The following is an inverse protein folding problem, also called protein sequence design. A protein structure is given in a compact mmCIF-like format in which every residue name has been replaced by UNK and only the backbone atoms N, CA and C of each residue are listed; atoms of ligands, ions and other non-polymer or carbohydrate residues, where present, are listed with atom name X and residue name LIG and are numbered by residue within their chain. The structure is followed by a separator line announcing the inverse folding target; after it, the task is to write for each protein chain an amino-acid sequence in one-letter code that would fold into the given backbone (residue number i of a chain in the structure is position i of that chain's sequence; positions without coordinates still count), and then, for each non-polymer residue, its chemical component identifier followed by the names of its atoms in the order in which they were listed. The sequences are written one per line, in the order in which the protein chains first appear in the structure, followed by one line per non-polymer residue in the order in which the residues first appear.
data_IF_817894821779
#
_entry.id   IF_817894821779
#
_cell.length_a   1.000
_cell.length_b   1.000
_cell.length_c   1.000
_cell.angle_alpha   90.00
_cell.angle_beta   90.00
_cell.angle_gamma   90.00
#
_symmetry.space_group_name_H-M   'P 1'
#
loop_
_entity.id
_entity.type
_entity.pdbx_description
1 polymer ?
#
# COMPACT_ATOMS: atom_id res chain seq x y z
N UNK A 1 34.18 -16.27 -20.04
CA UNK A 1 33.08 -15.63 -19.50
C UNK A 1 33.44 -13.88 -19.80
N UNK A 2 32.81 -13.52 -20.55
CA UNK A 2 32.73 -12.12 -21.11
C UNK A 2 31.88 -10.73 -20.53
N UNK A 3 32.14 -9.71 -20.34
CA UNK A 3 31.08 -9.32 -20.11
C UNK A 3 30.43 -8.97 -20.70
N UNK A 4 29.13 -8.60 -20.35
CA UNK A 4 27.67 -7.87 -21.10
C UNK A 4 27.54 -6.82 -21.20
N UNK A 5 28.17 -6.67 -22.71
CA UNK A 5 27.87 -4.95 -23.24
C UNK A 5 26.00 -4.81 -23.65
N UNK A 6 25.84 -4.03 -22.85
CA UNK A 6 24.85 -3.31 -23.06
C UNK A 6 24.97 -1.74 -23.86
N UNK A 7 24.56 -2.30 -25.01
CA UNK A 7 24.16 -1.39 -26.33
C UNK A 7 23.03 -0.86 -26.33
N UNK A 8 22.53 0.04 -26.34
CA UNK A 8 21.63 0.50 -27.07
C UNK A 8 21.34 1.32 -28.08
N UNK A 9 20.47 1.51 -29.26
CA UNK A 9 21.32 2.15 -30.78
C UNK A 9 20.69 3.94 -30.20
N UNK A 10 21.87 4.80 -30.41
CA UNK A 10 21.79 5.75 -30.45
C UNK A 10 21.45 6.77 -31.85
N UNK A 11 20.50 7.42 -32.56
CA UNK A 11 20.69 7.64 -33.75
C UNK A 11 21.83 8.38 -34.52
N UNK A 12 22.26 8.32 -35.63
CA UNK A 12 22.51 9.36 -35.95
C UNK A 12 22.28 10.70 -36.04
N UNK A 13 23.21 11.61 -35.75
CA UNK A 13 23.55 13.22 -36.77
C UNK A 13 25.18 13.61 -36.52
N UNK A 14 25.35 13.37 -37.85
CA UNK A 14 26.78 13.67 -38.33
C UNK A 14 26.84 15.07 -38.13
N UNK A 15 27.36 15.64 -37.31
CA UNK A 15 28.07 16.94 -36.96
C UNK A 15 29.74 17.13 -37.15
N UNK A 16 30.36 17.44 -38.35
CA UNK A 16 31.51 17.85 -38.19
C UNK A 16 31.94 18.96 -38.01
N UNK A 17 32.81 19.13 -36.65
CA UNK A 17 33.73 19.80 -36.63
C UNK A 17 34.67 19.62 -35.41
N UNK A 18 35.85 19.78 -35.96
CA UNK A 18 37.37 19.67 -34.78
C UNK A 18 37.44 20.59 -33.99
N UNK A 19 37.58 19.96 -32.80
CA UNK A 19 38.14 20.77 -31.38
C UNK A 19 38.81 19.55 -30.38
N UNK A 20 39.68 19.75 -29.90
CA UNK A 20 39.82 18.87 -28.96
C UNK A 20 39.05 18.89 -27.79
N UNK A 21 38.46 17.70 -27.31
CA UNK A 21 38.26 17.28 -26.10
C UNK A 21 37.34 16.14 -25.94
N UNK A 22 38.73 14.96 -25.61
CA UNK A 22 38.48 13.62 -25.10
C UNK A 22 36.51 13.25 -24.48
N UNK A 23 35.94 13.17 -25.03
CA UNK A 23 34.78 12.93 -24.87
C UNK A 23 35.24 11.52 -23.83
N UNK A 24 35.77 11.69 -22.48
CA UNK A 24 35.82 10.83 -21.46
C UNK A 24 34.56 9.73 -21.48
N UNK A 25 34.56 8.18 -21.95
CA UNK A 25 33.66 7.23 -21.21
C UNK A 25 33.40 7.29 -19.65
N UNK A 26 32.28 6.98 -19.46
CA UNK A 26 31.71 7.41 -17.96
C UNK A 26 32.69 6.43 -17.04
N UNK A 27 33.41 5.21 -17.99
CA UNK A 27 34.13 4.55 -16.92
C UNK A 27 35.55 5.06 -16.61
N UNK A 28 35.98 6.23 -17.67
CA UNK A 28 37.21 7.25 -17.09
C UNK A 28 36.46 8.13 -16.36
N UNK A 29 35.53 8.45 -15.90
CA UNK A 29 35.48 9.14 -14.99
C UNK A 29 34.94 8.90 -13.70
N UNK A 30 34.48 7.34 -13.89
CA UNK A 30 34.09 6.77 -12.62
C UNK A 30 35.58 6.18 -12.20
N UNK A 31 36.75 6.05 -12.72
CA UNK A 31 38.35 5.45 -12.10
C UNK A 31 38.82 6.84 -11.82
N UNK A 32 38.32 8.18 -11.91
CA UNK A 32 38.91 9.71 -11.50
C UNK A 32 38.69 9.52 -10.23
N UNK A 33 37.58 9.08 -9.76
CA UNK A 33 36.65 9.27 -7.88
C UNK A 33 37.04 8.39 -7.42
N UNK A 34 37.57 7.45 -7.87
CA UNK A 34 37.79 6.12 -6.76
C UNK A 34 36.70 5.47 -6.13
N UNK A 35 35.42 5.54 -6.89
CA UNK A 35 34.34 4.88 -6.74
C UNK A 35 35.00 2.91 -6.22
N UNK A 36 33.77 2.53 -4.94
CA UNK A 36 33.80 1.24 -4.77
C UNK A 36 32.35 0.77 -5.61
N UNK A 37 32.58 -0.70 -5.60
CA UNK A 37 31.68 -1.20 -5.92
C UNK A 37 30.97 -2.82 -5.12
N UNK A 38 29.54 -2.81 -5.05
CA UNK A 38 28.83 -3.72 -4.46
C UNK A 38 29.72 -5.37 -5.00
N UNK A 39 29.94 -5.91 -4.27
CA UNK A 39 30.05 -7.48 -4.87
C UNK A 39 29.05 -7.92 -5.44
N UNK A 40 27.58 -7.76 -4.98
CA UNK A 40 26.57 -7.76 -5.96
C UNK A 40 26.09 -6.99 -6.54
N UNK A 41 25.98 -7.08 -7.50
CA UNK A 41 25.22 -6.04 -8.70
C UNK A 41 23.81 -6.26 -8.30
N UNK A 42 23.26 -5.24 -9.31
CA UNK A 42 21.50 -4.97 -8.77
C UNK A 42 21.12 -5.85 -10.28
N UNK A 43 21.74 -6.39 -10.96
CA UNK A 43 21.41 -7.19 -11.88
C UNK A 43 21.32 -8.62 -11.82
N UNK A 44 22.01 -8.98 -10.23
CA UNK A 44 22.59 -10.55 -10.15
C UNK A 44 21.33 -11.14 -9.31
N UNK A 45 20.57 -9.90 -8.38
CA UNK A 45 20.05 -10.05 -7.51
C UNK A 45 18.79 -11.24 -7.90
N UNK A 46 19.43 -12.36 -7.20
CA UNK A 46 18.14 -13.65 -7.18
C UNK A 46 17.01 -13.59 -5.84
N UNK A 47 16.14 -13.40 -6.74
CA UNK A 47 14.93 -13.05 -5.42
C UNK A 47 14.37 -14.91 -5.04
N UNK A 48 14.73 -15.88 -5.70
CA UNK A 48 13.85 -17.39 -5.52
C UNK A 48 15.02 -18.25 -4.83
N UNK A 49 16.53 -17.41 -4.36
CA UNK A 49 17.70 -18.01 -3.20
C UNK A 49 18.59 -17.03 -1.99
N UNK A 50 17.61 -16.63 -1.58
CA UNK A 50 17.78 -15.38 -0.85
C UNK A 50 18.65 -15.81 0.42
N UNK A 51 18.83 -16.77 0.73
CA UNK A 51 19.78 -17.06 1.94
C UNK A 51 21.22 -17.07 1.53
N UNK A 52 21.32 -17.12 -0.19
CA UNK A 52 22.86 -16.96 -0.58
C UNK A 52 22.93 -15.71 -0.49
N UNK A 53 22.38 -14.64 -0.54
CA UNK A 53 22.61 -13.38 -0.70
C UNK A 53 22.59 -13.01 0.72
N UNK A 54 22.25 -13.39 1.47
CA UNK A 54 22.21 -12.92 3.28
C UNK A 54 24.40 -13.28 3.28
N UNK A 55 24.98 -13.75 2.98
CA UNK A 55 25.84 -14.42 3.08
C UNK A 55 27.45 -13.96 2.49
N UNK A 56 26.80 -12.77 1.45
CA UNK A 56 27.52 -12.25 0.59
C UNK A 56 26.85 -10.44 0.71
N UNK A 57 26.60 -10.45 1.23
CA UNK A 57 26.33 -8.88 1.83
C UNK A 57 26.88 -7.59 2.30
N UNK A 58 28.54 -8.39 2.65
CA UNK A 58 29.35 -7.59 3.22
C UNK A 58 30.40 -6.84 2.57
N UNK A 59 30.50 -5.86 2.04
CA UNK A 59 31.56 -5.81 0.64
C UNK A 59 31.80 -4.29 0.93
N UNK A 60 31.01 -2.96 1.12
CA UNK A 60 31.11 -1.96 0.85
C UNK A 60 31.12 -1.06 1.93
N UNK A 61 32.39 -0.31 2.53
CA UNK A 61 32.61 0.51 3.25
C UNK A 61 32.02 1.60 3.04
N UNK A 62 31.32 2.42 3.87
CA UNK A 62 30.44 3.48 4.02
C UNK A 62 30.98 4.55 4.46
N UNK A 63 31.75 5.44 4.21
CA UNK A 63 31.97 6.95 5.00
C UNK A 63 31.43 7.51 5.59
N UNK A 64 31.49 8.15 7.39
CA UNK A 64 30.63 8.38 8.13
C UNK A 64 30.07 9.82 7.01
N UNK A 65 29.06 10.29 7.91
CA UNK A 65 28.25 11.34 6.86
C UNK A 65 28.32 11.38 5.41
N UNK A 66 28.38 9.87 4.65
CA UNK A 66 27.64 9.97 3.65
C UNK A 66 26.09 10.52 3.06
N UNK A 67 26.08 10.83 2.08
CA UNK A 67 24.87 11.40 1.16
C UNK A 67 24.35 10.07 0.52
N UNK A 68 23.19 9.91 0.62
CA UNK A 68 22.42 9.56 -0.80
C UNK A 68 22.78 10.21 -2.48
N UNK A 69 23.44 9.36 -3.34
CA UNK A 69 23.57 9.69 -4.60
C UNK A 69 22.11 9.81 -5.52
N UNK A 70 22.30 9.16 -6.48
CA UNK A 70 21.19 8.41 -7.34
C UNK A 70 21.09 7.26 -6.70
N UNK A 71 19.49 7.19 -6.92
CA UNK A 71 18.68 5.91 -6.51
C UNK A 71 18.16 5.51 -8.00
N UNK A 72 18.37 4.31 -8.20
CA UNK A 72 18.60 3.34 -9.46
C UNK A 72 16.96 2.40 -8.93
N UNK A 73 16.15 2.21 -9.63
CA UNK A 73 14.82 1.34 -9.39
C UNK A 73 15.06 0.53 -10.73
N UNK A 74 14.85 -1.02 -10.24
CA UNK A 74 15.19 -2.26 -11.72
C UNK A 74 14.01 -2.75 -11.10
N UNK A 75 12.95 -2.78 -11.81
CA UNK A 75 11.81 -4.10 -11.86
C UNK A 75 11.19 -4.61 -12.48
N UNK A 76 11.75 -5.89 -11.97
CA UNK A 76 11.62 -7.54 -12.86
C UNK A 76 10.59 -7.63 -12.95
N UNK A 77 10.31 -8.36 -14.15
CA UNK A 77 8.58 -9.29 -14.16
C UNK A 77 8.04 -10.51 -13.68
N UNK A 78 7.49 -10.93 -13.72
CA UNK A 78 6.88 -12.02 -13.01
C UNK A 78 7.97 -13.27 -13.23
N UNK A 79 7.93 -13.24 -14.42
CA UNK A 79 8.90 -14.69 -14.81
C UNK A 79 10.06 -14.10 -15.64
N UNK A 80 11.16 -14.72 -15.42
CA UNK A 80 12.39 -14.47 -15.86
C UNK A 80 12.91 -15.06 -17.20
N UNK A 81 12.17 -14.66 -18.56
CA UNK A 81 12.41 -15.70 -19.76
C UNK A 81 13.99 -15.81 -20.01
N UNK A 82 14.64 -15.45 -18.88
CA UNK A 82 16.38 -15.94 -19.28
C UNK A 82 16.78 -16.94 -18.83
N UNK A 83 15.85 -17.04 -18.03
CA UNK A 83 16.07 -18.28 -17.62
C UNK A 83 14.97 -19.79 -18.54
N UNK A 84 15.84 -21.01 -18.52
CA UNK A 84 14.84 -22.00 -19.59
C UNK A 84 14.23 -22.49 -19.16
N UNK A 85 13.91 -22.56 -17.55
CA UNK A 85 12.56 -23.23 -16.40
C UNK A 85 11.71 -22.49 -16.52
N UNK A 86 11.92 -20.71 -16.52
CA UNK A 86 10.76 -19.83 -16.85
C UNK A 86 10.63 -19.63 -18.14
N UNK A 87 11.17 -19.84 -19.40
CA UNK A 87 10.78 -19.75 -20.63
C UNK A 87 10.36 -20.72 -21.74
N UNK A 88 8.82 -20.53 -20.88
CA UNK A 88 7.49 -20.98 -21.56
C UNK A 88 6.26 -20.15 -22.06
N UNK A 89 6.19 -20.75 -22.99
CA UNK A 89 4.60 -19.70 -24.01
C UNK A 89 3.32 -19.53 -22.88
N UNK A 90 3.27 -20.00 -21.58
CA UNK A 90 2.33 -19.67 -21.01
C UNK A 90 3.05 -18.96 -20.04
N UNK A 91 4.18 -18.39 -19.66
CA UNK A 91 4.50 -17.26 -19.06
C UNK A 91 5.24 -16.59 -19.61
N UNK A 92 5.52 -16.55 -20.88
CA UNK A 92 5.46 -15.73 -22.08
C UNK A 92 4.20 -14.73 -22.12
N UNK A 93 3.05 -15.03 -21.91
CA UNK A 93 2.05 -15.11 -22.61
C UNK A 93 1.62 -14.51 -20.76
N UNK A 94 1.38 -14.49 -20.02
CA UNK A 94 1.67 -13.77 -18.44
C UNK A 94 2.40 -12.69 -18.23
N UNK A 95 3.91 -12.58 -18.61
CA UNK A 95 4.51 -11.26 -18.78
C UNK A 95 3.68 -10.20 -20.04
N UNK A 96 3.27 -11.10 -20.94
CA UNK A 96 2.84 -9.74 -22.23
C UNK A 96 1.51 -9.45 -21.62
N UNK A 97 0.47 -10.43 -20.77
CA UNK A 97 -0.46 -9.53 -20.43
C UNK A 97 -0.55 -8.71 -18.90
N UNK A 98 0.42 -9.38 -17.96
CA UNK A 98 0.95 -8.25 -17.06
C UNK A 98 1.50 -6.64 -17.24
N UNK A 99 0.89 -5.77 -16.59
CA UNK A 99 1.13 -4.42 -16.79
C UNK A 99 2.28 -4.42 -15.53
N UNK A 100 3.96 -4.12 -15.86
CA UNK A 100 4.49 -3.79 -15.09
C UNK A 100 4.53 -3.22 -14.37
N UNK A 101 5.35 -2.71 -13.06
CA UNK A 101 5.25 -1.57 -11.95
C UNK A 101 5.94 -0.91 -12.97
N UNK A 102 5.69 0.49 -12.42
CA UNK A 102 6.69 1.56 -12.84
C UNK A 102 7.69 1.60 -11.95
N UNK A 103 8.20 2.42 -12.64
CA UNK A 103 9.40 3.02 -11.26
C UNK A 103 9.12 3.73 -10.58
N UNK A 104 7.98 5.13 -10.83
CA UNK A 104 7.70 5.95 -9.72
C UNK A 104 6.97 5.19 -8.56
N UNK A 105 5.73 4.16 -8.88
CA UNK A 105 5.28 3.01 -7.93
C UNK A 105 6.25 2.40 -6.13
N UNK A 106 7.28 2.23 -7.27
CA UNK A 106 8.11 2.14 -6.00
C UNK A 106 9.01 3.10 -5.40
N UNK A 107 9.13 4.39 -6.35
CA UNK A 107 9.94 5.51 -5.78
C UNK A 107 9.26 5.93 -4.62
N UNK A 108 7.87 6.02 -4.69
CA UNK A 108 7.29 6.92 -3.85
C UNK A 108 6.98 6.05 -2.21
N UNK A 109 7.63 4.86 -2.53
CA UNK A 109 6.92 3.73 -1.36
C UNK A 109 8.90 4.20 -0.31
N UNK A 110 9.52 4.45 -0.97
CA UNK A 110 10.96 4.58 -0.11
C UNK A 110 10.57 6.01 0.53
N UNK A 111 11.50 6.00 1.59
CA UNK A 111 11.51 6.83 2.97
C UNK A 111 12.73 7.49 3.06
N UNK A 112 13.61 7.40 1.77
CA UNK A 112 14.74 8.62 1.40
C UNK A 112 14.48 8.96 0.39
N UNK A 113 14.77 9.97 -0.46
CA UNK A 113 15.47 10.85 -1.52
C UNK A 113 17.16 10.73 -1.94
N UNK A 114 17.35 11.04 -3.11
CA UNK A 114 18.48 11.37 -3.79
C UNK A 114 19.02 12.93 -2.83
N UNK A 115 20.17 13.05 -2.53
CA UNK A 115 20.51 14.39 -1.26
C UNK A 115 20.52 14.08 0.23
N UNK A 116 19.36 12.94 0.39
CA UNK A 116 19.63 12.99 1.77
C UNK A 116 20.80 12.11 2.12
N UNK A 117 20.79 12.30 3.69
CA UNK A 117 21.87 11.67 4.99
C UNK A 117 21.84 10.43 4.41
N UNK A 118 22.88 9.62 4.54
CA UNK A 118 22.60 7.55 4.32
C UNK A 118 22.46 7.40 5.52
N UNK A 119 21.88 6.55 5.77
CA UNK A 119 20.96 5.97 6.79
C UNK A 119 20.64 4.52 6.50
N UNK A 120 21.33 3.27 6.95
CA UNK A 120 21.09 2.12 6.55
C UNK A 120 20.06 1.67 7.58
N UNK A 121 19.25 2.43 8.32
CA UNK A 121 17.92 1.90 9.13
C UNK A 121 16.84 2.45 7.86
N UNK A 122 16.97 3.37 7.59
CA UNK A 122 15.83 3.79 6.54
C UNK A 122 15.84 3.28 5.08
N UNK A 123 17.06 2.95 4.79
CA UNK A 123 16.87 1.68 3.63
C UNK A 123 16.55 0.33 3.56
N UNK A 124 16.28 -0.47 5.24
CA UNK A 124 16.13 -1.23 5.47
C UNK A 124 14.51 -1.11 5.73
N UNK A 125 13.87 0.18 6.33
CA UNK A 125 12.86 0.81 6.47
C UNK A 125 11.94 0.54 5.34
N UNK A 126 12.79 1.00 4.41
CA UNK A 126 12.00 1.50 3.27
C UNK A 126 11.66 -0.08 1.93
N UNK A 127 12.91 -0.76 2.13
CA UNK A 127 12.74 -2.12 1.89
C UNK A 127 11.77 -3.14 2.75
N UNK A 128 11.65 -2.88 4.03
CA UNK A 128 9.97 -3.59 4.14
C UNK A 128 8.68 -3.01 3.66
N UNK A 129 9.16 -1.52 3.46
CA UNK A 129 7.51 -0.68 2.90
C UNK A 129 7.55 -1.19 1.48
N UNK A 130 8.40 -1.86 0.75
CA UNK A 130 8.03 -2.05 0.09
C UNK A 130 7.76 -3.57 -0.34
N UNK A 131 8.17 -4.56 0.34
CA UNK A 131 8.09 -5.89 0.74
C UNK A 131 6.36 -5.86 1.37
N UNK A 132 5.61 -5.39 1.68
CA UNK A 132 4.55 -5.15 2.33
C UNK A 132 3.51 -5.11 1.30
N UNK A 133 3.90 -4.51 0.27
CA UNK A 133 3.13 -3.98 -1.13
C UNK A 133 2.36 -5.82 -1.73
N UNK A 134 1.50 -5.82 -1.83
CA UNK A 134 0.58 -6.76 -2.62
C UNK A 134 1.22 -7.02 -3.93
N UNK A 135 1.47 -6.24 -4.81
CA UNK A 135 2.24 -6.39 -6.36
C UNK A 135 3.82 -6.54 -6.29
N UNK A 136 4.31 -6.98 -5.23
CA UNK A 136 5.53 -6.84 -5.24
C UNK A 136 5.70 -8.00 -4.60
N UNK A 137 6.51 -9.34 -5.46
CA UNK A 137 7.20 -10.27 -4.74
C UNK A 137 7.87 -10.55 -3.89
N UNK A 138 8.66 -9.52 -3.68
CA UNK A 138 10.49 -9.02 -3.59
C UNK A 138 10.60 -7.85 -3.92
N UNK A 139 11.35 -7.26 -2.96
CA UNK A 139 12.17 -6.01 -2.85
C UNK A 139 13.81 -6.24 -2.22
N UNK A 140 14.70 -5.36 -2.95
CA UNK A 140 15.74 -5.48 -2.47
C UNK A 140 16.26 -3.93 -2.34
N UNK A 141 16.80 -3.23 -1.16
CA UNK A 141 17.00 -2.06 -0.97
C UNK A 141 18.99 -1.77 -0.44
N UNK A 142 19.45 -1.74 -1.55
CA UNK A 142 21.16 -1.72 -0.84
C UNK A 142 22.08 -0.68 -1.78
N UNK A 143 23.21 -0.28 -0.79
CA UNK A 143 23.67 0.34 -1.88
C UNK A 143 25.21 -0.27 -2.36
N UNK A 144 25.09 0.22 -3.79
CA UNK A 144 25.56 -0.43 -4.99
C UNK A 144 27.23 0.07 -5.22
N UNK A 145 27.15 1.23 -5.31
CA UNK A 145 28.68 2.51 -5.50
C UNK A 145 28.57 3.39 -4.62
N UNK A 146 29.82 3.75 -4.25
CA UNK A 146 30.02 4.73 -3.24
C UNK A 146 31.58 5.59 -3.87
N UNK A 147 31.34 6.71 -4.19
CA UNK A 147 32.19 7.74 -4.74
C UNK A 147 32.68 8.51 -3.51
N UNK A 148 33.43 8.45 -3.15
CA UNK A 148 33.66 9.35 -1.89
C UNK A 148 32.73 9.59 -0.77
N UNK A 149 32.24 10.63 -0.72
CA UNK A 149 31.11 10.20 0.47
C UNK A 149 29.62 10.24 -0.50
N UNK A 150 29.75 9.85 -1.47
CA UNK A 150 28.44 9.79 -2.37
C UNK A 150 28.20 8.05 -2.68
N UNK A 151 27.06 7.72 -1.86
CA UNK A 151 26.17 6.61 -2.07
C UNK A 151 25.14 5.97 -2.98
N UNK A 152 25.11 5.60 -4.19
CA UNK A 152 24.19 5.73 -5.04
C UNK A 152 23.77 3.97 -4.41
N UNK A 153 22.37 4.04 -4.55
CA UNK A 153 21.43 2.91 -4.00
C UNK A 153 20.45 2.24 -4.85
N UNK A 154 20.69 0.88 -5.20
CA UNK A 154 20.17 0.32 -5.76
C UNK A 154 18.43 -0.36 -5.35
N UNK A 155 17.35 -0.24 -5.74
CA UNK A 155 15.98 -0.81 -5.40
C UNK A 155 15.55 -1.69 -6.52
N UNK A 156 15.96 -2.69 -6.04
CA UNK A 156 15.27 -3.91 -7.18
C UNK A 156 14.48 -4.74 -6.85
N UNK A 157 13.50 -4.55 -7.54
CA UNK A 157 12.25 -5.72 -6.93
C UNK A 157 11.56 -6.59 -7.86
N UNK A 158 10.96 -7.53 -7.75
CA UNK A 158 10.22 -8.60 -8.83
C UNK A 158 8.42 -8.62 -8.64
N UNK A 159 8.16 -7.93 -9.85
CA UNK A 159 6.58 -8.14 -9.74
C UNK A 159 5.89 -9.26 -9.69
N UNK A 160 4.72 -9.03 -8.91
CA UNK A 160 3.52 -10.32 -8.48
C UNK A 160 2.31 -9.98 -9.60
N UNK A 161 1.43 -11.38 -10.37
CA UNK A 161 0.70 -11.13 -10.87
C UNK A 161 -0.86 -10.46 -10.07
N UNK A 162 -1.16 -9.53 -10.56
CA UNK A 162 -2.35 -8.25 -9.68
C UNK A 162 -3.66 -8.20 -10.10
N UNK A 163 -3.70 -9.10 -11.48
CA UNK A 163 -5.32 -9.38 -11.58
C UNK A 163 -5.91 -10.44 -11.45
N UNK A 164 -7.29 -9.98 -10.11
CA UNK A 164 -7.44 -11.13 -9.80
C UNK A 164 -9.09 -11.11 -9.41
N UNK A 165 -9.94 -12.46 -10.19
CA UNK A 165 -11.14 -12.51 -10.17
C UNK A 165 -11.64 -12.93 -8.65
N UNK A 166 -12.90 -12.06 -8.60
CA UNK A 166 -13.46 -11.95 -6.96
C UNK A 166 -14.28 -12.63 -6.91
N UNK A 167 -14.75 -14.22 -6.60
CA UNK A 167 -15.75 -14.92 -6.37
C UNK A 167 -15.75 -15.21 -5.24
N UNK A 168 -17.42 -15.65 -4.37
CA UNK A 168 -17.87 -15.53 -3.88
C UNK A 168 -18.85 -16.56 -3.67
N UNK A 169 -19.39 -17.29 -2.76
CA UNK A 169 -20.48 -18.10 -2.64
C UNK A 169 -21.11 -18.51 -1.13
N UNK A 170 -21.75 -18.13 -0.70
CA UNK A 170 -22.04 -18.06 0.74
C UNK A 170 -23.67 -18.87 0.95
N UNK A 171 -24.18 -19.84 1.88
CA UNK A 171 -25.54 -19.96 1.66
C UNK A 171 -25.79 -19.67 3.36
N UNK A 172 -26.97 -19.01 4.14
CA UNK A 172 -27.00 -19.45 5.31
C UNK A 172 -28.57 -18.80 5.58
N UNK A 173 -29.15 -20.10 6.17
CA UNK A 173 -30.87 -20.35 6.61
C UNK A 173 -31.71 -20.14 5.24
N UNK A 174 -30.98 -20.96 4.59
CA UNK A 174 -31.60 -20.85 3.23
C UNK A 174 -31.30 -19.94 1.97
N UNK A 175 -30.55 -18.57 2.35
CA UNK A 175 -30.52 -17.44 1.35
C UNK A 175 -29.11 -17.38 0.89
N UNK A 176 -29.45 -17.19 -0.30
CA UNK A 176 -27.42 -17.21 -1.31
C UNK A 176 -27.24 -16.14 -0.99
N UNK A 177 -25.99 -16.10 -0.84
CA UNK A 177 -25.17 -14.73 -1.39
C UNK A 177 -24.10 -15.06 -2.42
N UNK A 178 -24.21 -14.18 -3.10
CA UNK A 178 -23.28 -14.66 -4.38
C UNK A 178 -22.09 -13.26 -4.62
N UNK A 179 -21.11 -13.13 -5.06
CA UNK A 179 -19.83 -12.09 -5.03
C UNK A 179 -19.54 -12.44 -6.49
N UNK A 180 -19.52 -11.51 -7.24
CA UNK A 180 -18.69 -11.00 -8.39
C UNK A 180 -17.83 -10.63 -8.81
N UNK A 181 -16.66 -10.22 -9.20
CA UNK A 181 -15.82 -9.11 -8.74
C UNK A 181 -14.46 -9.60 -10.08
N UNK A 182 -13.73 -8.11 -9.74
CA UNK A 182 -12.55 -8.26 -10.37
C UNK A 182 -11.22 -7.08 -9.95
N UNK A 183 -10.26 -7.54 -9.20
CA UNK A 183 -9.53 -6.48 -8.62
C UNK A 183 -8.03 -6.41 -9.20
N UNK A 184 -7.69 -5.13 -9.43
CA UNK A 184 -6.14 -4.87 -9.80
C UNK A 184 -5.74 -4.15 -8.83
N UNK A 185 -4.41 -5.04 -8.08
CA UNK A 185 -3.65 -4.57 -6.86
C UNK A 185 -2.56 -3.63 -7.40
N UNK A 186 -2.82 -3.44 -8.66
CA UNK A 186 -1.52 -2.60 -9.56
C UNK A 186 -2.06 -1.76 -10.65
N UNK A 187 -3.05 -1.32 -10.76
CA UNK A 187 -3.89 -0.81 -11.70
C UNK A 187 -2.71 0.21 -12.51
N UNK A 188 -2.94 -0.19 -14.02
CA UNK A 188 -1.95 0.40 -14.68
C UNK A 188 -0.43 0.40 -14.15
N UNK A 189 -0.04 -0.42 -13.18
CA UNK A 189 1.32 -0.20 -12.76
C UNK A 189 1.96 0.95 -12.16
N UNK A 190 0.73 1.78 -11.33
CA UNK A 190 1.21 2.74 -10.45
C UNK A 190 1.00 2.74 -8.55
N UNK A 191 0.66 1.33 -8.72
CA UNK A 191 1.24 0.32 -7.52
C UNK A 191 -0.16 1.30 -6.02
N UNK A 192 -1.34 1.16 -7.59
CA UNK A 192 -3.07 1.68 -6.93
C UNK A 192 -3.62 0.43 -7.37
N UNK A 193 -4.75 0.34 -6.38
CA UNK A 193 -5.87 -0.79 -6.07
C UNK A 193 -7.06 -0.43 -6.99
N UNK A 194 -7.82 -1.26 -7.99
CA UNK A 194 -8.89 -0.63 -8.41
C UNK A 194 -9.75 -1.81 -8.11
N UNK A 195 -10.73 -1.62 -7.81
CA UNK A 195 -11.43 -3.15 -7.41
C UNK A 195 -13.21 -2.98 -7.75
N UNK A 196 -13.40 -3.57 -8.68
CA UNK A 196 -15.19 -3.77 -9.09
C UNK A 196 -15.66 -4.92 -8.55
N UNK A 197 -17.11 -4.92 -8.26
CA UNK A 197 -17.59 -6.15 -7.38
C UNK A 197 -19.43 -5.94 -7.58
N UNK A 198 -20.04 -6.95 -8.21
CA UNK A 198 -21.14 -7.29 -7.89
C UNK A 198 -21.58 -8.01 -7.00
N UNK A 199 -22.61 -7.98 -5.73
CA UNK A 199 -22.55 -8.43 -4.91
C UNK A 199 -24.34 -9.02 -4.68
N UNK A 200 -24.83 -9.62 -4.61
CA UNK A 200 -26.33 -9.90 -4.68
C UNK A 200 -26.32 -11.15 -3.14
N UNK A 201 -26.98 -10.80 -2.38
CA UNK A 201 -27.62 -11.34 -1.11
C UNK A 201 -29.13 -11.34 -0.97
N UNK A 202 -30.06 -11.93 -0.55
CA UNK A 202 -31.07 -11.88 -0.05
C UNK A 202 -32.06 -10.86 0.19
N UNK A 203 -31.40 -9.49 0.82
CA UNK A 203 -31.77 -8.23 0.82
C UNK A 203 -31.80 -7.51 -0.28
N UNK A 204 -30.52 -7.61 -1.05
CA UNK A 204 -30.14 -6.22 -2.14
C UNK A 204 -29.12 -6.67 -2.86
N UNK A 205 -29.58 -6.09 -4.00
CA UNK A 205 -28.12 -6.45 -5.48
C UNK A 205 -27.46 -5.25 -5.72
N UNK A 206 -26.23 -5.36 -5.91
CA UNK A 206 -25.29 -4.14 -5.92
C UNK A 206 -24.15 -3.90 -6.93
N UNK A 207 -23.58 -2.87 -7.36
CA UNK A 207 -22.31 -2.70 -7.70
C UNK A 207 -21.41 -1.78 -6.75
N UNK A 208 -19.95 -2.39 -6.45
CA UNK A 208 -19.28 -1.63 -5.52
C UNK A 208 -18.28 -1.29 -6.65
N UNK A 209 -17.06 -0.02 -6.64
CA UNK A 209 -16.11 0.17 -7.28
C UNK A 209 -15.23 1.07 -5.91
N UNK A 210 -14.36 0.01 -6.11
CA UNK A 210 -13.06 0.71 -4.78
C UNK A 210 -11.97 1.11 -5.30
N UNK A 211 -11.67 2.22 -4.99
CA UNK A 211 -9.97 2.79 -5.29
C UNK A 211 -9.15 2.74 -4.22
N UNK A 212 -7.92 2.64 -4.33
CA UNK A 212 -6.95 3.16 -3.57
C UNK A 212 -6.01 3.47 -3.68
N UNK A 213 -5.32 4.74 -3.51
CA UNK A 213 -4.24 5.24 -3.38
C UNK A 213 -3.42 5.44 -2.54
N UNK A 214 -2.18 4.37 -2.23
CA UNK A 214 -1.03 4.02 -0.93
C UNK A 214 -0.35 5.86 -0.84
N UNK A 215 -0.24 6.34 -1.89
CA UNK A 215 0.73 7.71 -2.02
C UNK A 215 -0.11 8.55 -2.84
N UNK A 216 -1.31 9.35 -2.82
CA UNK A 216 -1.78 10.11 -3.01
C UNK A 216 -1.06 10.88 -3.39
N UNK A 217 -0.98 11.31 -4.99
CA UNK A 217 0.13 12.62 -5.69
C UNK A 217 1.49 12.38 -5.13
N UNK A 218 1.99 11.24 -4.75
CA UNK A 218 3.60 10.98 -4.57
C UNK A 218 3.58 11.31 -3.19
N UNK A 219 3.08 11.43 -2.43
CA UNK A 219 3.29 12.00 -0.94
C UNK A 219 2.70 11.08 -0.22
N UNK A 220 3.03 11.13 1.16
CA UNK A 220 2.65 10.28 2.24
C UNK A 220 0.98 10.02 2.83
N UNK A 221 -0.01 10.48 2.02
CA UNK A 221 -1.25 10.60 2.00
C UNK A 221 -1.81 9.13 1.14
N UNK A 222 -2.30 8.37 2.07
CA UNK A 222 -3.26 7.61 1.66
C UNK A 222 -4.43 7.76 1.23
N UNK A 223 -5.07 7.76 -0.13
CA UNK A 223 -6.71 7.80 -0.41
C UNK A 223 -7.33 6.68 -0.62
N UNK A 224 -8.91 6.85 -0.19
CA UNK A 224 -9.50 5.30 -0.24
C UNK A 224 -10.79 5.88 -0.58
N UNK A 225 -11.59 5.78 -2.04
CA UNK A 225 -12.74 5.83 -2.71
C UNK A 225 -13.59 4.64 -2.46
N UNK A 226 -15.12 5.09 -2.46
CA UNK A 226 -15.66 3.97 -2.38
C UNK A 226 -17.19 4.44 -2.94
N UNK A 227 -17.12 3.92 -3.55
CA UNK A 227 -18.89 4.09 -4.90
C UNK A 227 -19.77 2.64 -4.76
N UNK A 228 -20.82 2.88 -4.09
CA UNK A 228 -21.55 1.90 -4.48
C UNK A 228 -22.55 1.76 -4.72
N UNK A 229 -23.80 1.06 -5.92
CA UNK A 229 -25.01 1.67 -6.06
C UNK A 229 -25.93 0.47 -5.77
N UNK A 230 -26.78 0.11 -4.62
CA UNK A 230 -27.31 -1.22 -4.46
C UNK A 230 -28.95 -0.92 -4.83
N UNK A 231 -29.27 -1.81 -5.18
CA UNK A 231 -31.53 -2.31 -5.25
C UNK A 231 -32.16 -0.73 -3.74
N UNK A 232 -31.41 -0.57 -2.53
CA UNK A 232 -32.19 -0.25 -1.55
C UNK A 232 -31.14 0.95 -1.21
N UNK A 233 -30.49 1.27 -1.88
CA UNK A 233 -29.78 2.43 -1.79
C UNK A 233 -28.27 2.63 -2.30
N UNK A 234 -27.69 3.64 -1.70
CA UNK A 234 -26.07 3.67 -2.12
C UNK A 234 -24.78 4.00 -1.07
N UNK A 235 -23.88 3.95 -1.27
CA UNK A 235 -23.19 3.99 -0.29
C UNK A 235 -21.75 5.03 -1.26
N UNK A 236 -21.60 6.33 -0.38
CA UNK A 236 -20.16 6.85 -0.80
C UNK A 236 -19.58 7.20 -0.11
N UNK A 237 -17.85 6.91 0.27
CA UNK A 237 -17.40 7.03 0.62
C UNK A 237 -15.71 7.55 0.61
N UNK A 238 -15.22 8.59 1.18
CA UNK A 238 -13.94 9.31 0.84
C UNK A 238 -13.36 9.09 1.66
N UNK A 239 -11.67 8.55 2.12
CA UNK A 239 -10.66 8.51 3.14
C UNK A 239 -9.58 8.99 2.57
N UNK A 240 -8.86 9.99 3.30
CA UNK A 240 -7.85 10.62 3.28
C UNK A 240 -7.16 10.78 4.69
N UNK A 241 -5.76 10.20 4.84
CA UNK A 241 -5.32 9.36 5.66
C UNK A 241 -3.68 9.64 5.19
N UNK A 242 -3.21 10.60 6.30
CA UNK A 242 -1.34 10.51 6.58
C UNK A 242 -0.98 9.53 7.63
N UNK A 243 -0.67 8.31 7.67
CA UNK A 243 -0.41 7.54 8.45
C UNK A 243 0.83 8.09 9.19
N UNK A 244 1.26 7.24 10.38
CA UNK A 244 2.71 6.88 11.13
C UNK A 244 3.43 5.97 10.06
N UNK A 245 4.01 6.62 8.60
CA UNK A 245 4.61 5.74 7.89
C UNK A 245 5.97 5.20 8.06
N UNK A 246 6.54 5.46 8.93
CA UNK A 246 7.90 5.29 9.61
C UNK A 246 7.90 5.00 11.25
N UNK A 247 8.88 4.31 11.70
CA UNK A 247 9.25 4.58 13.03
C UNK A 247 9.23 5.79 13.34
N UNK A 248 9.33 6.74 14.09
CA UNK A 248 9.48 8.51 14.44
C UNK A 248 8.82 8.99 13.72
N UNK A 249 7.95 8.86 12.58
CA UNK A 249 7.25 9.57 12.36
C UNK A 249 6.23 10.54 13.17
N UNK A 250 6.81 11.83 13.74
CA UNK A 250 6.23 13.25 14.53
C UNK A 250 4.28 13.09 14.76
N UNK A 251 3.71 12.81 13.29
CA UNK A 251 2.44 12.95 13.32
C UNK A 251 1.75 12.03 12.56
N UNK A 252 0.52 11.84 12.34
CA UNK A 252 -0.04 11.35 11.68
C UNK A 252 -1.96 12.07 11.41
N UNK A 253 -2.79 12.35 10.43
CA UNK A 253 -3.76 12.69 10.61
C UNK A 253 -4.99 12.54 9.18
N UNK A 254 -6.54 12.40 9.71
CA UNK A 254 -6.68 12.10 8.35
C UNK A 254 -7.96 13.15 8.54
N UNK A 255 -8.91 12.81 7.10
CA UNK A 255 -10.54 13.34 7.05
C UNK A 255 -11.06 11.78 6.33
N UNK A 256 -12.32 11.61 7.00
CA UNK A 256 -13.09 10.46 6.26
C UNK A 256 -14.44 11.42 6.35
N UNK A 257 -15.57 10.90 4.73
CA UNK A 257 -16.35 11.30 4.68
C UNK A 257 -17.33 9.83 4.65
N UNK A 258 -18.42 9.54 4.83
CA UNK A 258 -19.47 8.52 4.35
C UNK A 258 -20.71 8.93 4.12
N UNK A 259 -21.49 8.86 3.29
CA UNK A 259 -22.57 8.67 2.72
C UNK A 259 -23.24 7.94 2.88
N UNK A 260 -24.53 7.35 3.75
CA UNK A 260 -24.90 6.22 3.10
C UNK A 260 -26.37 5.81 3.59
N UNK A 261 -27.24 5.18 2.40
CA UNK A 261 -28.64 4.76 2.01
C UNK A 261 -28.96 3.77 2.66
N UNK A 262 -29.76 3.30 3.11
CA UNK A 262 -30.19 1.74 2.84
C UNK A 262 -31.38 1.88 3.34
N UNK A 263 -32.29 0.50 2.81
CA UNK A 263 -33.18 0.01 3.68
C UNK A 263 -33.26 -0.82 5.17
N UNK A 264 -33.32 -0.86 6.00
CA UNK A 264 -33.50 -1.20 7.08
C UNK A 264 -34.76 -2.52 7.04
N UNK A 265 -34.43 -3.57 7.41
CA UNK A 265 -35.41 -4.84 7.64
C UNK A 265 -36.04 -4.84 9.18
N UNK A 266 -37.18 -5.21 9.70
CA UNK A 266 -36.87 -5.65 10.98
C UNK A 266 -38.06 -7.33 10.76
N UNK A 267 -37.02 -8.35 11.54
CA UNK A 267 -37.45 -9.47 11.55
C UNK A 267 -38.32 -9.60 12.66
N UNK A 268 -39.45 -10.51 12.55
CA UNK A 268 -40.46 -10.87 13.53
C UNK A 268 -40.47 -12.53 13.17
N UNK A 269 -39.68 -13.34 13.79
CA UNK A 269 -40.43 -14.44 13.62
C UNK A 269 -39.90 -15.14 11.98
N UNK A 270 -38.80 -14.72 11.64
CA UNK A 270 -38.38 -14.60 10.08
C UNK A 270 -39.26 -14.11 9.09
N UNK A 271 -40.44 -13.17 9.16
CA UNK A 271 -40.93 -12.94 8.45
C UNK A 271 -40.56 -10.88 8.62
N UNK A 272 -40.45 -10.21 6.97
CA UNK A 272 -39.81 -9.07 7.48
C UNK A 272 -41.28 -8.18 8.03
N UNK A 273 -41.41 -7.43 9.61
CA UNK A 273 -42.81 -6.95 9.67
C UNK A 273 -42.97 -5.70 9.36
N UNK A 274 -41.53 -4.49 9.11
CA UNK A 274 -41.38 -3.06 9.13
C UNK A 274 -40.23 -3.22 8.48
N UNK A 275 -40.28 -2.18 7.35
CA UNK A 275 -39.07 -1.65 6.14
C UNK A 275 -39.15 -0.16 6.82
N UNK A 276 -37.64 0.59 6.79
CA UNK A 276 -37.65 1.94 6.53
C UNK A 276 -36.55 2.57 6.23
N UNK A 277 -36.01 3.64 5.52
CA UNK A 277 -35.06 3.93 4.78
C UNK A 277 -34.78 4.64 5.98
N UNK A 278 -33.19 4.28 5.93
CA UNK A 278 -32.05 4.81 6.64
C UNK A 278 -30.81 5.50 6.06
N UNK A 279 -30.74 6.94 6.24
CA UNK A 279 -29.49 7.82 5.28
C UNK A 279 -28.74 8.12 6.88
N UNK A 280 -27.44 8.33 6.56
CA UNK A 280 -26.53 8.04 7.25
C UNK A 280 -25.16 9.26 6.68
N UNK A 281 -25.04 10.43 6.99
CA UNK A 281 -24.21 11.21 6.53
C UNK A 281 -23.16 11.49 7.81
N UNK A 282 -21.94 11.30 7.53
CA UNK A 282 -21.21 11.18 8.69
C UNK A 282 -19.56 11.96 8.40
N UNK A 283 -19.12 12.62 9.31
CA UNK A 283 -17.72 13.12 8.64
C UNK A 283 -16.45 12.49 10.10
N UNK A 284 -15.78 11.94 9.77
CA UNK A 284 -14.46 12.27 10.55
C UNK A 284 -13.28 13.02 10.81
N UNK A 285 -12.90 13.23 11.74
CA UNK A 285 -11.14 14.10 11.60
C UNK A 285 -10.72 13.19 12.93
N UNK A 286 -9.28 13.11 12.73
CA UNK A 286 -8.25 12.95 13.75
C UNK A 286 -7.06 13.52 13.27
N UNK A 287 -6.50 13.65 14.40
CA UNK A 287 -5.01 13.77 14.22
C UNK A 287 -4.03 12.93 15.50
N UNK A 288 -3.11 12.88 15.05
CA UNK A 288 -2.00 11.54 15.89
C UNK A 288 -0.51 12.26 16.05
N UNK A 289 -0.16 12.46 17.69
CA UNK A 289 1.43 12.74 17.39
C UNK A 289 1.89 11.85 18.07
N UNK A 290 3.23 11.15 17.93
CA UNK A 290 4.15 10.60 18.21
C UNK A 290 4.94 11.60 19.59
N UNK A 291 5.06 10.99 21.04
CA UNK A 291 5.17 11.93 21.93
C UNK A 291 7.22 11.12 22.49
N UNK A 292 7.46 10.29 21.51
CA UNK A 292 8.44 9.40 21.78
C UNK A 292 8.35 8.27 22.60
N UNK A 293 9.76 7.56 22.81
CA UNK A 293 9.89 6.34 23.44
C UNK A 293 11.35 5.54 22.99
N UNK A 294 12.48 6.21 22.73
CA UNK A 294 13.56 5.34 22.55
C UNK A 294 13.30 4.85 21.22
N UNK A 295 14.97 3.99 21.50
CA UNK A 295 14.85 3.67 19.60
C UNK A 295 13.90 2.73 19.42
N UNK A 296 13.43 2.11 20.40
CA UNK A 296 12.21 0.43 20.35
C UNK A 296 10.86 0.44 20.65
N UNK A 297 10.58 2.10 21.11
CA UNK A 297 8.80 2.14 21.83
C UNK A 297 8.70 3.48 21.32
N UNK A 298 7.64 3.67 20.62
CA UNK A 298 6.79 4.92 20.19
C UNK A 298 5.74 5.09 20.90
N UNK A 299 5.64 5.80 21.70
CA UNK A 299 4.63 6.10 22.05
C UNK A 299 3.61 6.99 21.54
N UNK A 300 2.25 7.24 21.25
CA UNK A 300 1.56 7.82 20.45
C UNK A 300 0.04 8.34 20.90
N UNK A 301 0.20 9.59 21.27
CA UNK A 301 -1.40 10.13 21.18
C UNK A 301 -2.28 10.53 19.83
N UNK A 302 -3.06 9.83 19.98
CA UNK A 302 -4.75 9.99 18.87
C UNK A 302 -5.60 10.77 19.39
N UNK A 303 -6.14 11.78 18.40
CA UNK A 303 -7.54 12.06 18.80
C UNK A 303 -8.54 12.72 17.52
N UNK A 304 -9.43 11.97 17.93
CA UNK A 304 -10.55 12.18 16.63
C UNK A 304 -11.64 13.23 17.16
N UNK A 305 -12.65 13.24 16.30
CA UNK A 305 -14.14 13.77 16.20
C UNK A 305 -14.83 13.37 15.27
N UNK A 306 -15.84 12.39 15.96
CA UNK A 306 -16.82 12.16 14.80
C UNK A 306 -18.11 13.29 14.49
N UNK A 307 -18.55 13.27 13.39
CA UNK A 307 -20.17 13.73 13.48
C UNK A 307 -21.10 12.88 12.30
N UNK A 308 -21.74 12.28 12.95
CA UNK A 308 -22.74 11.35 12.28
C UNK A 308 -24.44 11.85 12.11
N UNK A 309 -25.15 12.54 11.24
CA UNK A 309 -26.09 12.41 10.82
C UNK A 309 -27.51 11.25 10.33
N UNK A 310 -28.12 10.79 11.09
CA UNK A 310 -29.16 10.00 10.66
C UNK A 310 -30.38 10.78 10.70
N UNK A 311 -30.94 10.49 9.38
CA UNK A 311 -31.88 10.86 8.83
C UNK A 311 -32.95 9.21 8.62
N UNK A 312 -34.26 8.92 9.26
CA UNK A 312 -35.58 8.20 8.79
C UNK A 312 -36.50 8.80 7.87
N UNK A 313 -36.61 7.94 7.26
CA UNK A 313 -37.75 8.01 6.30
C UNK A 313 -38.84 6.56 6.18
N UNK A 314 -39.94 6.90 5.79
CA UNK A 314 -40.84 5.64 5.69
C UNK A 314 -40.37 4.82 4.18
N UNK A 315 -40.78 3.42 4.34
CA UNK A 315 -40.01 2.80 2.98
C UNK A 315 -41.63 2.78 2.02
N UNK A 316 -41.93 2.99 0.80
CA UNK A 316 -43.27 3.64 -0.19
C UNK A 316 -43.71 2.05 0.19
N UNK A 317 -44.74 1.69 0.48
CA UNK A 317 -45.81 0.76 -0.24
C UNK A 317 -45.45 -0.48 1.10
N UNK A 318 -44.25 -0.18 2.21
CA UNK A 318 -44.25 -1.28 3.16
C UNK A 318 -44.69 -0.53 4.91
N UNK A 319 -44.99 -1.00 5.84
CA UNK A 319 -45.42 -1.11 7.01
C UNK A 319 -43.77 -0.29 8.02
N UNK A 320 -44.30 0.76 8.34
CA UNK A 320 -43.53 1.63 9.30
C UNK A 320 -43.38 0.79 10.75
N UNK A 321 -42.07 1.42 11.11
CA UNK A 321 -41.75 0.36 12.78
C UNK A 321 -42.67 1.51 13.48
N UNK A 322 -43.41 0.85 14.69
CA UNK A 322 -43.84 1.49 16.10
C UNK A 322 -43.13 1.44 16.76
N UNK A 323 -42.78 2.16 17.87
CA UNK A 323 -42.51 3.68 17.41
C UNK A 323 -41.28 3.84 16.10
N UNK A 324 -41.56 4.71 15.62
CA UNK A 324 -41.15 4.84 14.58
C UNK A 324 -39.87 5.66 15.24
N UNK A 325 -38.32 5.34 14.35
CA UNK A 325 -36.81 5.80 14.88
C UNK A 325 -36.96 7.68 14.52
N UNK A 326 -36.45 8.76 15.53
CA UNK A 326 -36.23 10.04 15.36
C UNK A 326 -34.54 10.05 14.82
N UNK A 327 -35.10 10.95 13.98
CA UNK A 327 -33.71 11.58 13.30
C UNK A 327 -32.47 11.98 14.57
N UNK A 328 -31.25 11.92 14.15
CA UNK A 328 -30.64 11.59 15.33
C UNK A 328 -28.48 12.57 14.82
N UNK A 329 -28.60 13.11 15.59
CA UNK A 329 -27.16 13.66 15.37
C UNK A 329 -26.42 13.24 16.61
N UNK A 330 -25.23 12.76 15.82
CA UNK A 330 -24.07 12.16 16.80
C UNK A 330 -23.05 13.03 16.77
N UNK A 331 -22.46 13.55 17.61
CA UNK A 331 -20.99 14.30 17.42
C UNK A 331 -20.51 14.30 19.25
N UNK A 332 -18.58 13.56 19.03
CA UNK A 332 -18.40 13.29 19.84
C UNK A 332 -16.74 13.32 19.60
N UNK A 333 -16.31 14.11 20.81
CA UNK A 333 -14.50 13.80 20.43
C UNK A 333 -14.30 11.99 21.01
N UNK A 334 -13.30 11.66 20.63
CA UNK A 334 -12.36 10.52 20.99
C UNK A 334 -11.10 10.56 21.16
N UNK A 335 -10.74 9.60 21.73
CA UNK A 335 -8.93 9.72 22.29
C UNK A 335 -8.56 8.60 22.78
N UNK A 336 -7.14 8.29 21.69
CA UNK A 336 -6.62 6.87 22.12
C UNK A 336 -5.34 6.77 22.77
N UNK A 337 -4.56 6.27 23.07
CA UNK A 337 -3.54 5.96 23.38
C UNK A 337 -2.66 4.67 22.70
N UNK A 338 -1.96 4.66 21.93
CA UNK A 338 -1.17 3.60 21.76
C UNK A 338 0.66 3.36 21.97
N UNK A 339 1.04 2.06 22.53
CA UNK A 339 2.85 1.95 22.57
C UNK A 339 2.84 0.99 21.08
N UNK A 340 3.73 1.37 20.61
CA UNK A 340 3.84 0.61 19.50
C UNK A 340 5.53 0.10 19.90
N UNK A 341 5.71 -1.26 19.88
CA UNK A 341 7.12 -2.05 19.95
C UNK A 341 7.93 -2.30 18.72
N UNK A 342 8.64 -2.07 18.73
CA UNK A 342 9.87 -2.69 17.22
C UNK A 342 10.43 -3.85 17.91
N UNK A 343 9.73 -5.17 17.17
CA UNK A 343 10.50 -6.42 17.08
C UNK A 343 10.89 -6.06 15.88
N UNK A 344 12.02 -6.46 16.54
CA UNK A 344 13.02 -7.20 15.31
C UNK A 344 12.45 -8.69 15.17
N UNK A 345 11.82 -9.21 14.21
CA UNK A 345 11.57 -10.32 13.69
C UNK A 345 12.24 -10.80 12.82
N UNK A 346 13.07 -11.83 13.01
CA UNK A 346 14.12 -12.67 11.56
C UNK A 346 12.79 -13.01 10.48
N UNK A 347 13.00 -12.89 9.60
CA UNK A 347 12.51 -13.05 8.28
C UNK A 347 11.53 -14.08 8.50
N UNK A 348 10.46 -14.22 8.78
CA UNK A 348 9.32 -15.67 8.95
C UNK A 348 8.77 -15.38 7.75
N UNK A 349 8.37 -16.02 6.53
CA UNK A 349 7.38 -16.06 5.19
C UNK A 349 6.32 -16.27 5.70
N UNK A 350 5.38 -15.04 6.58
CA UNK A 350 3.99 -15.25 6.66
C UNK A 350 3.16 -15.51 5.41
N UNK A 351 2.91 -16.60 5.21
CA UNK A 351 1.00 -16.59 3.97
C UNK A 351 0.30 -15.92 4.69
N UNK A 352 -0.24 -14.80 4.03
CA UNK A 352 -0.73 -13.48 4.32
C UNK A 352 -2.70 -13.95 3.97
N UNK A 353 -3.30 -14.20 4.89
CA UNK A 353 -4.47 -14.68 4.91
C UNK A 353 -5.09 -13.10 4.48
N UNK A 354 -5.77 -12.61 3.16
CA UNK A 354 -6.33 -11.70 2.55
C UNK A 354 -7.45 -11.05 3.68
N UNK A 355 -7.08 -10.24 4.72
CA UNK A 355 -8.36 -9.70 5.14
C UNK A 355 -8.64 -8.31 4.79
N UNK A 356 -9.70 -8.32 4.37
CA UNK A 356 -10.16 -7.54 3.66
C UNK A 356 -10.56 -5.82 4.21
N UNK A 357 -9.78 -5.07 3.42
CA UNK A 357 -9.42 -3.46 4.09
C UNK A 357 -10.75 -2.67 3.67
N UNK A 358 -11.47 -2.37 5.01
CA UNK A 358 -12.27 -1.91 5.26
C UNK A 358 -12.60 -0.58 5.63
N UNK A 359 -13.02 0.16 5.00
CA UNK A 359 -13.08 1.71 5.41
C UNK A 359 -13.80 2.25 6.99
N UNK A 360 -12.85 2.70 7.50
CA UNK A 360 -12.83 2.94 8.71
C UNK A 360 -13.16 4.46 9.22
N UNK A 361 -14.54 4.37 9.98
CA UNK A 361 -14.38 5.80 10.44
C UNK A 361 -13.37 5.91 11.52
N UNK A 362 -13.11 7.53 11.90
CA UNK A 362 -12.19 8.17 12.43
C UNK A 362 -11.70 7.20 13.94
N UNK A 363 -12.37 6.91 14.61
CA UNK A 363 -12.71 5.94 15.96
C UNK A 363 -12.39 4.45 15.59
N UNK A 364 -13.14 4.30 14.48
CA UNK A 364 -12.66 2.68 13.72
C UNK A 364 -11.07 2.46 13.85
N UNK A 365 -10.91 3.83 12.81
CA UNK A 365 -9.04 3.53 12.73
C UNK A 365 -8.44 4.02 13.23
N UNK A 366 -8.89 4.16 14.97
CA UNK A 366 -7.91 4.38 15.95
C UNK A 366 -7.72 2.90 16.49
N UNK A 367 -9.07 2.15 16.21
CA UNK A 367 -9.21 1.08 16.60
C UNK A 367 -8.68 -0.21 16.27
N UNK A 368 -8.35 -0.23 14.67
CA UNK A 368 -8.05 -1.08 13.93
C UNK A 368 -6.35 -1.01 13.51
N UNK A 369 -5.73 0.32 14.12
CA UNK A 369 -4.58 0.28 14.21
C UNK A 369 -3.78 -0.14 15.01
N UNK A 370 -4.23 0.42 16.59
CA UNK A 370 -4.11 -0.21 17.45
C UNK A 370 -4.16 -1.88 17.74
N UNK A 371 -4.82 -2.56 17.06
CA UNK A 371 -5.20 -4.31 16.82
C UNK A 371 -4.32 -4.89 15.61
N UNK A 372 -3.25 -3.64 14.65
CA UNK A 372 -2.58 -4.74 13.84
C UNK A 372 -1.22 -5.27 13.95
N UNK A 373 -0.94 -5.19 15.27
CA UNK A 373 0.08 -5.42 15.76
C UNK A 373 0.31 -6.22 17.12
N UNK A 374 -0.13 -6.03 17.77
CA UNK A 374 -0.48 -6.71 19.35
C UNK A 374 -1.19 -7.33 19.39
N UNK A 375 -0.88 -8.88 19.94
CA UNK A 375 -2.04 -9.76 20.08
C UNK A 375 -2.00 -9.92 21.42
N UNK A 376 -1.16 -9.20 22.36
CA UNK A 376 -0.53 -9.72 23.87
C UNK A 376 -1.16 -8.67 24.82
N UNK A 377 -1.83 -7.71 24.13
CA UNK A 377 -2.52 -6.32 25.43
C UNK A 377 -3.65 -5.73 24.64
N UNK A 378 -4.98 -5.66 25.37
CA UNK A 378 -5.61 -5.10 24.90
C UNK A 378 -5.67 -3.68 25.11
N UNK A 379 -5.98 -2.92 24.17
CA UNK A 379 -5.79 -1.52 24.05
C UNK A 379 -7.27 -0.75 25.31
N UNK A 380 -7.30 -0.06 26.27
CA UNK A 380 -8.26 0.39 26.84
C UNK A 380 -8.50 1.68 26.18
N UNK A 381 -9.77 1.53 25.51
CA UNK A 381 -10.44 2.71 24.80
C UNK A 381 -11.38 3.42 25.98
N UNK A 382 -11.44 4.77 26.02
CA UNK A 382 -12.18 5.33 27.12
C UNK A 382 -13.17 6.25 25.66
N UNK A 383 -14.44 6.32 25.60
CA UNK A 383 -15.42 6.98 24.78
C UNK A 383 -15.43 6.42 23.37
N UNK A 384 -15.67 5.53 23.10
CA UNK A 384 -15.70 4.93 21.62
C UNK A 384 -16.84 3.99 21.20
#
# INVERSE_FOLDING_TARGET
MSPISLRRPFRWLVALASGCCAELTWAEQEAALGCQYAEIQPGEVDFDNPREQLRQELGLAIPENAQIGEVYVFNREIFDATDPEEDHWIYRTANALHIRTREEAARYQLLFKSGDSYDPHILQQSERALRDKSYLYNAWVRPFRVCGRVVDVAVVTRDLWTLLPALGFSRSGGENTTILGLTDENFLGYGKRLAFSHKKDESRTGFTVDYQDPNLLGSRWTSQLTLSENSDGYRRAAQFVRPFYKVGANWSGGVAYNREQLTQKLYYRGDSVSEFKQRLESYGLFSGHSIGGGAFNDHRLLYGYEYAHYDFSEEAGETPPDPFPEDRILSYPGSVTNTVRTFISRPTISIRSNRSRTFLPACSYLRDWAGRRNRSAPARISGC
#
